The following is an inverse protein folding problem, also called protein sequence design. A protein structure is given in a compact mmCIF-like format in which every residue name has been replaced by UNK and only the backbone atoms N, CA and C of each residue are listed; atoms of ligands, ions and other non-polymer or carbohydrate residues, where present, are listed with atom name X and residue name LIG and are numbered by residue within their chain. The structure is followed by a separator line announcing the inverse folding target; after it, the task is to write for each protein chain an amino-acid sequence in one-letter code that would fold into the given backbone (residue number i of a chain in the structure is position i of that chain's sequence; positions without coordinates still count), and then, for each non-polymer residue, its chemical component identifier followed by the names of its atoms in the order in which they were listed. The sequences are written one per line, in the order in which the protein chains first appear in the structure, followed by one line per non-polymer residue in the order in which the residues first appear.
data_IF_307774002870
#
_entry.id   IF_307774002870
#
_cell.length_a   1.000
_cell.length_b   1.000
_cell.length_c   1.000
_cell.angle_alpha   90.00
_cell.angle_beta   90.00
_cell.angle_gamma   90.00
#
_symmetry.space_group_name_H-M   'P 1'
#
loop_
_entity.id
_entity.type
_entity.pdbx_description
1 polymer ?
#
# COMPACT_ATOMS: atom_id res chain seq x y z
N UNK A 1 14.86 -10.24 17.34
CA UNK A 1 15.06 -9.78 16.36
C UNK A 1 13.84 -10.03 15.46
N UNK A 2 12.90 -9.15 14.36
CA UNK A 2 12.22 -9.07 13.43
C UNK A 2 13.32 -9.24 12.58
N UNK A 3 13.02 -10.73 12.16
CA UNK A 3 13.22 -10.83 10.46
C UNK A 3 13.48 -9.69 9.59
N UNK A 4 14.11 -9.09 8.87
CA UNK A 4 14.45 -8.01 8.22
C UNK A 4 13.76 -8.62 6.66
N UNK A 5 13.51 -7.60 5.89
CA UNK A 5 12.52 -7.95 4.67
C UNK A 5 11.81 -9.02 4.27
N UNK A 6 10.80 -9.63 5.62
CA UNK A 6 9.46 -10.32 5.98
C UNK A 6 8.57 -9.78 5.51
N UNK A 7 8.02 -8.67 5.00
CA UNK A 7 7.09 -7.98 4.33
C UNK A 7 7.21 -7.52 3.41
N UNK A 8 6.39 -7.99 2.07
CA UNK A 8 6.29 -7.40 0.86
C UNK A 8 5.56 -5.71 0.84
N UNK A 9 5.25 -5.48 -0.11
CA UNK A 9 4.08 -4.42 -0.64
C UNK A 9 3.70 -3.89 -1.77
N UNK A 10 2.43 -3.48 -1.73
CA UNK A 10 2.10 -3.91 -3.32
C UNK A 10 1.13 -2.41 -3.29
N UNK A 11 1.13 -1.49 -4.19
CA UNK A 11 0.25 -0.03 -4.11
C UNK A 11 1.10 0.47 -5.53
N UNK A 12 0.79 2.04 -5.70
CA UNK A 12 1.48 3.27 -6.27
C UNK A 12 1.79 3.79 -6.40
N UNK A 13 3.07 4.91 -6.84
CA UNK A 13 3.85 5.86 -6.29
C UNK A 13 3.60 6.38 -4.97
N UNK A 14 2.15 6.58 -4.10
CA UNK A 14 2.05 6.64 -3.14
C UNK A 14 2.87 5.63 -2.16
N UNK A 15 2.54 4.17 -2.45
CA UNK A 15 3.02 3.54 -1.29
C UNK A 15 4.25 3.51 -1.65
N UNK A 16 5.40 3.86 -2.63
CA UNK A 16 6.76 4.51 -2.52
C UNK A 16 7.21 5.21 -1.59
N UNK A 17 5.89 6.14 -1.85
CA UNK A 17 6.73 7.30 -0.66
C UNK A 17 6.80 6.80 1.09
N UNK A 18 5.96 6.20 1.14
CA UNK A 18 5.64 5.50 2.76
C UNK A 18 6.80 4.70 2.59
N UNK A 19 7.12 3.65 1.71
CA UNK A 19 7.80 2.66 1.63
C UNK A 19 9.18 3.40 1.54
N UNK A 20 9.77 4.63 1.08
CA UNK A 20 10.84 4.95 1.08
C UNK A 20 11.07 5.87 2.61
N UNK A 21 10.27 6.45 3.04
CA UNK A 21 10.06 6.90 4.04
C UNK A 21 10.29 5.90 5.34
N UNK A 22 9.71 5.01 5.52
CA UNK A 22 9.82 3.58 6.35
C UNK A 22 11.21 2.74 6.62
N UNK A 23 12.05 2.87 5.05
CA UNK A 23 13.34 2.45 5.26
C UNK A 23 14.21 3.91 5.79
N UNK A 24 14.35 4.74 5.29
CA UNK A 24 15.15 5.68 5.86
C UNK A 24 14.89 6.34 7.33
N UNK A 25 13.52 5.55 7.85
CA UNK A 25 13.74 6.06 9.17
C UNK A 25 13.97 4.77 10.29
N UNK A 26 14.59 4.15 9.48
CA UNK A 26 14.97 2.38 9.57
C UNK A 26 14.22 0.99 10.05
N UNK A 27 12.98 1.73 9.53
CA UNK A 27 12.27 0.34 9.47
C UNK A 27 12.82 -1.08 8.43
N UNK A 28 12.61 -1.98 8.95
CA UNK A 28 13.45 -3.08 8.42
C UNK A 28 12.82 -4.65 7.80
N UNK A 29 11.06 -4.45 8.65
CA UNK A 29 10.55 -5.69 7.89
C UNK A 29 9.86 -5.26 6.88
N UNK A 30 9.62 -4.47 5.88
CA UNK A 30 8.86 -3.83 4.95
C UNK A 30 10.20 -4.03 3.65
N UNK A 31 10.05 -5.10 2.69
CA UNK A 31 10.85 -4.34 1.23
C UNK A 31 10.93 -2.85 1.07
N UNK A 32 12.72 -2.46 0.74
CA UNK A 32 12.22 -1.34 0.35
C UNK A 32 11.90 -1.06 -1.17
N UNK A 33 11.77 0.13 -1.71
CA UNK A 33 10.81 0.43 -3.01
C UNK A 33 11.54 -0.50 -4.28
N UNK A 34 11.06 -1.28 -5.06
CA UNK A 34 11.06 -1.47 -6.42
C UNK A 34 10.08 -0.95 -7.73
N UNK A 35 10.02 0.16 -7.50
CA UNK A 35 9.11 0.66 -8.86
C UNK A 35 7.56 0.24 -9.07
N UNK A 36 6.86 0.44 -8.31
CA UNK A 36 5.61 0.40 -8.41
C UNK A 36 4.62 1.46 -9.22
N UNK A 37 5.42 2.70 -9.08
CA UNK A 37 4.98 3.51 -10.08
C UNK A 37 3.07 3.80 -9.90
N UNK A 38 3.05 3.90 -11.03
CA UNK A 38 1.14 4.42 -11.55
C UNK A 38 0.39 3.27 -10.61
N UNK A 39 0.80 2.13 -10.09
CA UNK A 39 -0.22 0.81 -10.33
C UNK A 39 -1.10 1.19 -9.28
N UNK A 40 -2.07 0.95 -10.26
CA UNK A 40 -3.78 1.04 -9.11
C UNK A 40 -4.06 -0.18 -9.35
N UNK A 41 -5.23 -0.68 -8.26
CA UNK A 41 -5.81 -1.82 -7.88
C UNK A 41 -6.27 -2.62 -9.11
N UNK A 42 -6.33 -2.18 -10.55
CA UNK A 42 -6.62 -2.76 -12.05
C UNK A 42 -5.11 -3.76 -12.38
N UNK A 43 -4.00 -3.21 -12.13
CA UNK A 43 -2.85 -3.36 -12.29
C UNK A 43 -2.04 -4.55 -11.50
N UNK A 44 -3.02 -4.89 -10.54
CA UNK A 44 -3.00 -6.38 -9.79
C UNK A 44 -3.88 -7.36 -9.71
N UNK A 45 -4.80 -6.95 -10.40
CA UNK A 45 -6.07 -8.11 -10.56
C UNK A 45 -6.18 -9.40 -11.32
N UNK A 46 -4.75 -9.54 -12.21
CA UNK A 46 -3.93 -10.37 -13.09
C UNK A 46 -3.19 -11.05 -12.12
N UNK A 47 -3.63 -12.33 -11.79
CA UNK A 47 -2.41 -12.49 -11.04
C UNK A 47 -0.61 -13.00 -12.05
N UNK A 48 -0.94 -12.64 -13.22
CA UNK A 48 0.30 -12.87 -14.16
C UNK A 48 0.90 -11.32 -14.62
N UNK A 49 0.19 -10.32 -14.22
CA UNK A 49 0.52 -8.63 -14.63
C UNK A 49 1.82 -8.73 -14.88
N UNK A 50 2.19 -7.62 -15.37
CA UNK A 50 3.65 -7.09 -15.02
C UNK A 50 3.85 -6.51 -13.71
N UNK A 51 3.05 -6.45 -12.86
CA UNK A 51 3.13 -5.61 -11.24
C UNK A 51 3.59 -6.30 -11.01
N UNK A 52 2.90 -7.82 -10.65
CA UNK A 52 3.25 -9.10 -10.18
C UNK A 52 4.37 -9.39 -10.57
N UNK A 53 5.07 -9.76 -11.50
CA UNK A 53 6.45 -9.76 -12.06
C UNK A 53 7.51 -8.96 -11.64
N UNK A 54 6.95 -7.88 -10.98
CA UNK A 54 7.82 -7.11 -9.75
C UNK A 54 8.05 -7.57 -8.92
N UNK A 55 6.75 -7.65 -8.03
CA UNK A 55 7.02 -8.34 -6.75
C UNK A 55 7.47 -9.63 -7.19
N UNK A 56 7.73 -10.61 -8.02
CA UNK A 56 7.88 -11.37 -7.92
C UNK A 56 10.07 -11.45 -8.33
N UNK A 57 10.02 -10.52 -8.60
CA UNK A 57 11.42 -10.22 -8.36
C UNK A 57 12.27 -9.99 -7.17
N UNK A 58 11.35 -9.15 -6.20
CA UNK A 58 11.45 -9.01 -5.06
C UNK A 58 11.51 -10.22 -4.13
N UNK A 59 10.60 -11.05 -4.73
CA UNK A 59 10.22 -12.71 -3.72
C UNK A 59 11.90 -13.61 -4.18
N UNK A 60 12.34 -13.04 -4.94
CA UNK A 60 13.72 -13.98 -5.36
C UNK A 60 14.88 -13.42 -4.93
N UNK A 61 14.92 -11.98 -4.59
CA UNK A 61 15.81 -11.30 -3.95
C UNK A 61 15.55 -11.69 -2.19
N UNK A 62 14.28 -11.53 -1.42
CA UNK A 62 14.40 -11.37 0.34
C UNK A 62 13.86 -12.65 0.36
N UNK A 63 13.31 -13.80 -0.71
CA UNK A 63 12.22 -14.73 -0.21
C UNK A 63 10.71 -14.27 -0.39
N UNK A 64 9.88 -15.44 0.07
CA UNK A 64 8.26 -15.03 -0.46
C UNK A 64 7.80 -14.71 1.36
N UNK A 65 7.34 -13.52 1.70
CA UNK A 65 7.26 -12.92 2.65
C UNK A 65 6.43 -13.50 3.45
N UNK A 66 6.44 -13.18 4.90
CA UNK A 66 4.76 -13.80 5.60
C UNK A 66 4.04 -12.82 5.63
N UNK A 67 3.79 -11.70 5.39
CA UNK A 67 3.28 -10.38 5.30
C UNK A 67 3.27 -9.31 4.40
N UNK A 68 2.07 -9.07 3.83
CA UNK A 68 1.94 -7.84 2.38
C UNK A 68 1.09 -6.97 2.84
N UNK A 69 1.50 -5.64 2.66
CA UNK A 69 1.12 -4.58 2.70
C UNK A 69 0.59 -4.03 1.64
N UNK A 70 -0.91 -3.71 1.57
CA UNK A 70 -1.51 -3.54 0.45
C UNK A 70 -2.01 -2.13 0.19
N UNK A 71 -1.73 -1.64 -0.25
CA UNK A 71 -2.39 0.06 -0.68
C UNK A 71 -3.24 0.14 -1.52
N UNK A 72 -4.45 0.43 -0.89
CA UNK A 72 -5.56 0.41 -3.09
C UNK A 72 -5.60 1.61 -3.45
N UNK A 73 -5.03 1.65 -4.34
CA UNK A 73 -4.26 3.25 -5.44
C UNK A 73 -5.46 3.05 -6.68
N UNK A 74 -5.93 4.39 -6.39
CA UNK A 74 -7.06 4.73 -7.44
C UNK A 74 -6.24 5.75 -8.43
N UNK A 75 -7.25 5.95 -9.31
CA UNK A 75 -6.74 6.89 -10.40
C UNK A 75 -8.78 7.46 -10.74
N UNK A 76 -8.37 8.73 -10.80
CA UNK A 76 -10.35 9.28 -10.79
C UNK A 76 -10.94 8.37 -11.83
N UNK A 77 -10.75 8.09 -12.92
CA UNK A 77 -11.53 7.47 -13.86
C UNK A 77 -11.84 6.09 -14.07
N UNK A 78 -10.81 5.35 -13.03
CA UNK A 78 -11.50 4.05 -12.76
C UNK A 78 -11.76 3.78 -11.43
N UNK A 79 -11.17 4.21 -10.26
CA UNK A 79 -12.10 3.88 -9.53
C UNK A 79 -11.40 2.21 -9.09
N UNK A 80 -12.28 1.60 -7.94
CA UNK A 80 -11.89 0.46 -7.43
C UNK A 80 -13.21 -0.25 -6.59
N UNK A 81 -13.66 -1.57 -6.83
CA UNK A 81 -14.46 -2.41 -5.91
C UNK A 81 -14.34 -3.04 -4.68
N UNK A 82 -14.90 -3.28 -3.99
CA UNK A 82 -14.50 -4.64 -2.75
C UNK A 82 -14.31 -5.67 -3.56
N UNK A 83 -14.86 -6.01 -4.75
CA UNK A 83 -14.22 -7.92 -5.49
C UNK A 83 -12.95 -7.59 -6.08
N UNK A 84 -12.34 -6.16 -6.72
CA UNK A 84 -10.99 -6.23 -7.19
C UNK A 84 -10.10 -6.17 -6.32
N UNK A 85 -10.02 -5.65 -5.07
CA UNK A 85 -9.52 -5.57 -3.49
C UNK A 85 -9.35 -6.97 -3.53
N UNK A 86 -10.38 -7.89 -3.18
CA UNK A 86 -10.59 -9.24 -2.91
C UNK A 86 -9.54 -10.04 -4.20
N UNK A 87 -9.96 -9.52 -4.87
CA UNK A 87 -9.19 -10.49 -6.22
C UNK A 87 -7.58 -10.32 -5.92
N UNK A 88 -7.20 -8.93 -5.67
CA UNK A 88 -5.75 -8.16 -5.19
C UNK A 88 -5.23 -8.90 -4.17
N UNK A 89 -5.76 -9.28 -3.10
CA UNK A 89 -5.58 -9.85 -1.83
C UNK A 89 -5.29 -11.37 -2.02
N UNK A 90 -5.94 -11.93 -2.71
CA UNK A 90 -6.07 -13.44 -3.59
C UNK A 90 -4.34 -13.74 -4.23
N UNK A 91 -4.61 -13.02 -4.97
CA UNK A 91 -3.40 -12.81 -5.85
C UNK A 91 -1.79 -12.48 -5.02
N UNK A 92 -2.54 -11.27 -3.89
CA UNK A 92 -1.07 -11.28 -3.24
C UNK A 92 -0.51 -12.50 -2.07
N UNK A 93 -1.34 -13.23 -2.03
CA UNK A 93 -1.13 -14.88 -1.22
C UNK A 93 -0.11 -15.41 -2.54
N UNK A 94 -0.79 -15.67 -3.63
CA UNK A 94 -0.11 -16.46 -4.56
C UNK A 94 1.27 -16.27 -4.84
N UNK A 95 1.74 -15.25 -4.62
CA UNK A 95 2.89 -14.86 -4.50
C UNK A 95 4.08 -14.62 -3.26
N UNK A 96 2.71 -14.98 -2.16
CA UNK A 96 3.36 -14.80 -0.44
C UNK A 96 3.64 -16.20 -0.20
N UNK A 97 4.08 -16.50 1.37
CA UNK A 97 3.86 -17.40 1.73
C UNK A 97 2.21 -18.14 2.12
N UNK A 98 2.42 -18.59 2.68
CA UNK A 98 0.79 -19.02 2.55
C UNK A 98 0.23 -18.77 4.20
N UNK A 99 -0.97 -18.63 4.31
CA UNK A 99 -1.51 -17.19 5.37
C UNK A 99 -0.76 -16.27 5.71
N UNK A 100 -0.21 -15.57 4.76
CA UNK A 100 0.38 -14.16 4.76
C UNK A 100 -0.46 -13.33 5.27
N UNK A 101 -0.04 -12.35 6.34
CA UNK A 101 -0.85 -11.54 7.01
C UNK A 101 -0.98 -10.23 6.23
N UNK A 102 -1.90 -9.90 5.98
CA UNK A 102 -2.40 -8.37 4.90
C UNK A 102 -2.75 -7.67 5.29
N UNK A 103 -2.11 -6.43 5.18
CA UNK A 103 -2.27 -5.24 5.97
C UNK A 103 -2.90 -4.26 4.68
N UNK A 104 -4.15 -4.23 4.89
CA UNK A 104 -4.95 -3.11 4.27
C UNK A 104 -5.27 -1.82 4.68
N UNK A 105 -4.64 -1.09 3.60
CA UNK A 105 -4.62 0.52 3.82
C UNK A 105 -5.45 0.86 1.92
N UNK A 106 -6.15 2.38 2.60
CA UNK A 106 -6.19 3.26 1.03
C UNK A 106 -4.91 4.53 0.78
N UNK A 107 -5.36 4.91 -0.26
CA UNK A 107 -4.19 6.10 -0.42
C UNK A 107 -4.04 7.09 0.91
N UNK A 108 -2.44 7.63 0.54
CA UNK A 108 -2.78 8.59 2.37
C UNK A 108 -4.29 9.73 2.21
N UNK A 109 -4.64 9.77 3.12
CA UNK A 109 -5.55 11.04 3.41
C UNK A 109 -4.88 12.28 3.91
N UNK A 110 -5.89 13.29 3.01
CA UNK A 110 -5.04 14.63 3.54
C UNK A 110 -6.01 15.31 4.06
N UNK A 111 -5.59 16.50 4.88
CA UNK A 111 -5.97 17.60 5.74
C UNK A 111 -7.27 17.92 4.85
N UNK A 112 -8.62 18.64 5.55
CA UNK A 112 -9.44 19.37 4.85
C UNK A 112 -9.00 20.44 4.16
N UNK A 113 -9.83 20.36 3.04
CA UNK A 113 -9.36 21.28 1.93
C UNK A 113 -8.18 20.54 0.82
N UNK A 114 -7.71 19.44 1.40
CA UNK A 114 -6.78 19.11 0.77
C UNK A 114 -7.01 17.68 -0.32
N UNK A 115 -6.81 17.13 -1.73
CA UNK A 115 -7.15 16.52 -2.26
C UNK A 115 -6.29 15.84 -3.41
N UNK A 116 -5.70 14.63 -3.67
CA UNK A 116 -5.08 14.59 -4.68
C UNK A 116 -5.87 14.07 -5.65
N UNK A 117 -5.63 14.81 -7.00
CA UNK A 117 -6.06 15.04 -8.10
C UNK A 117 -5.72 13.89 -9.09
N UNK A 118 -4.93 13.27 -8.60
CA UNK A 118 -4.68 11.97 -9.74
C UNK A 118 -5.62 10.37 -9.16
N UNK A 119 -6.41 10.75 -7.60
CA UNK A 119 -7.52 9.99 -7.12
C UNK A 119 -8.80 10.47 -7.26
N UNK A 120 -8.95 11.94 -7.75
CA UNK A 120 -10.13 12.71 -8.34
C UNK A 120 -10.59 12.87 -6.87
N UNK A 121 -12.00 13.49 -6.79
CA UNK A 121 -12.60 14.40 -5.66
C UNK A 121 -13.36 13.53 -4.86
N UNK A 122 -12.53 13.33 -3.70
CA UNK A 122 -13.05 12.36 -2.48
C UNK A 122 -12.46 10.52 -3.20
N UNK A 123 -11.26 10.78 -3.33
CA UNK A 123 -10.54 9.56 -3.91
C UNK A 123 -9.79 8.83 -3.25
N UNK A 124 -9.01 9.50 -1.99
CA UNK A 124 -8.63 9.14 -1.30
C UNK A 124 -9.42 8.59 -0.01
N UNK A 125 -10.44 9.14 0.94
CA UNK A 125 -11.39 8.82 1.24
C UNK A 125 -12.04 7.41 1.36
N UNK A 126 -12.45 7.48 -0.16
CA UNK A 126 -13.14 6.04 -0.93
C UNK A 126 -12.09 5.18 -0.84
N UNK A 127 -10.66 5.16 -0.83
CA UNK A 127 -9.89 4.01 -1.20
C UNK A 127 -9.81 3.48 0.70
N UNK A 128 -9.91 4.57 1.08
CA UNK A 128 -9.59 3.94 2.91
C UNK A 128 -11.10 3.57 3.38
N UNK A 129 -11.81 3.79 3.25
CA UNK A 129 -13.20 3.54 2.90
C UNK A 129 -13.69 1.94 3.08
N UNK A 130 -12.71 1.71 1.59
CA UNK A 130 -12.70 0.48 0.93
C UNK A 130 -11.80 -0.37 2.02
N UNK A 131 -10.75 -0.01 2.66
CA UNK A 131 -9.98 -0.65 3.09
C UNK A 131 -10.39 -1.16 4.59
N UNK A 132 -11.20 -0.65 5.46
CA UNK A 132 -11.93 -0.88 6.05
C UNK A 132 -13.27 -1.69 5.70
N UNK A 133 -13.88 -1.59 4.76
CA UNK A 133 -15.34 -2.40 4.83
C UNK A 133 -14.28 -3.75 4.21
N UNK A 134 -13.74 -3.82 3.54
CA UNK A 134 -13.05 -5.23 3.18
C UNK A 134 -12.47 -5.89 4.08
N UNK A 135 -11.39 -5.49 4.91
CA UNK A 135 -10.77 -5.64 6.17
C UNK A 135 -11.70 -6.25 7.09
N UNK A 136 -13.21 -5.41 7.22
CA UNK A 136 -13.64 -6.27 8.25
C UNK A 136 -14.80 -7.33 7.89
N UNK A 137 -14.48 -7.79 6.54
CA UNK A 137 -15.23 -8.90 5.97
C UNK A 137 -14.47 -10.51 6.83
N UNK A 138 -15.52 -10.68 7.47
CA UNK A 138 -15.27 -12.29 8.15
C UNK A 138 -14.71 -13.18 7.41
N UNK A 139 -15.31 -13.55 6.09
CA UNK A 139 -14.47 -14.36 5.26
C UNK A 139 -13.51 -14.03 5.02
N UNK A 140 -13.03 -13.22 4.68
CA UNK A 140 -11.36 -12.68 4.72
C UNK A 140 -10.55 -13.28 5.28
N UNK A 141 -9.62 -13.99 5.38
CA UNK A 141 -8.73 -15.00 6.76
C UNK A 141 -7.59 -13.57 7.02
N UNK A 142 -6.81 -13.25 7.89
CA UNK A 142 -5.87 -12.84 8.09
C UNK A 142 -5.61 -11.46 7.52
N UNK A 143 -6.79 -10.86 7.41
CA UNK A 143 -6.73 -9.23 6.47
C UNK A 143 -7.08 -8.45 8.03
N UNK A 144 -6.23 -7.09 8.30
CA UNK A 144 -6.26 -6.11 8.69
C UNK A 144 -6.00 -4.90 8.18
N UNK A 145 -6.97 -3.87 8.64
CA UNK A 145 -6.91 -2.91 8.51
C UNK A 145 -6.26 -2.17 9.98
N UNK A 146 -4.88 -1.48 9.40
CA UNK A 146 -4.01 -1.10 10.57
C UNK A 146 -4.34 0.40 11.27
N UNK A 147 -4.94 1.50 10.35
CA UNK A 147 -4.97 2.95 10.23
C UNK A 147 -5.33 3.46 8.89
N UNK A 148 -5.38 4.97 9.05
CA UNK A 148 -5.00 5.50 7.44
C UNK A 148 -3.51 6.63 7.88
N UNK A 149 -3.27 6.47 6.67
CA UNK A 149 -1.77 7.55 6.33
C UNK A 149 -2.31 8.30 6.18
N UNK A 150 -1.78 9.80 7.25
CA UNK A 150 -2.15 11.14 6.93
C UNK A 150 -1.07 11.81 6.34
N UNK A 151 -1.19 12.56 5.47
CA UNK A 151 -0.10 13.53 4.79
C UNK A 151 -0.52 14.99 4.78
N UNK A 152 0.04 16.04 5.62
CA UNK A 152 -0.56 17.52 5.46
C UNK A 152 -0.26 18.34 4.33
N UNK A 153 -0.91 19.22 4.51
CA UNK A 153 -0.77 20.44 2.93
C UNK A 153 1.00 20.81 2.87
N UNK A 154 1.48 21.00 4.05
CA UNK A 154 2.85 21.35 3.81
C UNK A 154 3.75 19.74 3.74
N UNK A 155 3.49 18.71 3.36
CA UNK A 155 3.97 17.39 3.16
C UNK A 155 4.09 17.18 1.63
N UNK A 156 3.05 17.94 0.92
CA UNK A 156 2.70 17.77 -0.47
C UNK A 156 3.88 18.34 -1.13
N UNK A 157 4.16 17.51 -2.43
CA UNK A 157 5.25 18.14 -3.18
C UNK A 157 4.00 18.39 -4.41
N UNK A 158 3.12 18.11 -5.36
CA UNK A 158 2.87 18.06 -6.42
C UNK A 158 1.12 18.17 -6.67
N UNK A 159 0.41 17.98 -5.31
CA UNK A 159 -1.12 17.64 -5.56
C UNK A 159 -1.44 16.39 -4.77
N UNK A 160 -0.31 15.33 -4.95
CA UNK A 160 -0.71 13.82 -4.58
C UNK A 160 0.70 13.38 -3.57
N UNK A 161 1.97 13.73 -4.13
CA UNK A 161 3.05 12.94 -3.20
C UNK A 161 3.29 13.60 -2.58
N UNK A 162 4.02 12.63 -1.12
CA UNK A 162 4.84 13.33 -0.33
C UNK A 162 6.24 14.11 -0.99
N UNK A 163 6.62 15.18 -0.22
CA UNK A 163 8.17 15.55 -0.62
C UNK A 163 8.71 15.24 0.21
N UNK A 164 10.31 15.80 0.61
CA UNK A 164 10.59 14.95 1.88
C UNK A 164 10.42 14.67 3.25
N UNK A 165 9.93 15.94 3.66
CA UNK A 165 9.36 16.05 5.14
C UNK A 165 7.99 14.98 4.99
N UNK A 166 7.00 14.79 4.19
CA UNK A 166 5.90 13.66 3.86
C UNK A 166 6.09 12.38 3.85
N UNK A 167 7.16 12.26 3.60
CA UNK A 167 8.21 10.82 3.15
C UNK A 167 8.88 10.79 4.50
N UNK A 168 9.09 11.51 5.09
CA UNK A 168 9.82 11.35 6.74
C UNK A 168 8.12 11.20 7.65
N UNK A 169 7.61 11.66 7.10
CA UNK A 169 6.22 11.85 8.31
C UNK A 169 5.40 10.39 8.39
N UNK A 170 5.07 10.06 6.75
CA UNK A 170 4.45 8.53 6.47
C UNK A 170 5.42 7.57 6.48
N UNK A 171 6.40 7.78 6.77
CA UNK A 171 7.53 6.90 7.40
C UNK A 171 7.24 6.42 8.90
N UNK A 172 7.26 7.65 9.63
CA UNK A 172 7.08 7.58 10.82
C UNK A 172 5.98 6.51 11.30
N UNK A 173 4.92 7.29 10.49
CA UNK A 173 3.41 6.52 10.66
C UNK A 173 3.35 4.74 10.36
N UNK A 174 4.18 4.83 9.65
CA UNK A 174 4.55 3.36 9.20
C UNK A 174 5.31 2.28 9.99
N UNK A 175 6.58 2.61 10.67
CA UNK A 175 7.29 2.43 11.63
C UNK A 175 6.13 2.50 13.31
N UNK A 176 5.18 3.01 12.77
CA UNK A 176 4.40 3.11 14.41
C UNK A 176 3.22 1.84 13.92
N UNK A 177 2.65 1.09 12.76
CA UNK A 177 1.87 0.46 12.24
C UNK A 177 2.69 -1.43 12.40
N UNK A 178 3.90 -1.00 11.77
CA UNK A 178 4.92 -2.40 11.80
C UNK A 178 6.48 -2.37 12.34
N UNK A 179 6.62 -1.73 12.73
CA UNK A 179 7.87 -1.61 13.31
C UNK A 179 8.46 -2.40 14.36
#
# INVERSE_FOLDING_TARGET
AAADHTMGFIGCSMAENIGQGYVAGGGKRMWPNYGTSGQVVQSWTDVNSASWKLYDQQVAKYGKPNAVWVQICIFAQQGATADEIKKMIANARTHSQPDAAIYLTGQPLYDAGYDCFLAGTGGAAKTDALAKSVAADTSLVNVTYPGSFLLHPSEVQDGCHANADGQKSLGQQAIAFWG
#
